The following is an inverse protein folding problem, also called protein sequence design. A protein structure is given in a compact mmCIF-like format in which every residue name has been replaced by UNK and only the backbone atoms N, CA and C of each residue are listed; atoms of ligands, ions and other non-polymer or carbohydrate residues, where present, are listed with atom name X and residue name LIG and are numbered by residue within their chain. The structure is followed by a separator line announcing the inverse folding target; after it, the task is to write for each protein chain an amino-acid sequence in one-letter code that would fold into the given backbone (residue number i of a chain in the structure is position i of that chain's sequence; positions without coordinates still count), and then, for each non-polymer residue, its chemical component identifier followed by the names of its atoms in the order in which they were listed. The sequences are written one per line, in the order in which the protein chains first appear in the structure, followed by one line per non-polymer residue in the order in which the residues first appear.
data_IF_743168517604
#
_entry.id   IF_743168517604
#
_cell.length_a   1.000
_cell.length_b   1.000
_cell.length_c   1.000
_cell.angle_alpha   90.00
_cell.angle_beta   90.00
_cell.angle_gamma   90.00
#
_symmetry.space_group_name_H-M   'P 1'
#
loop_
_entity.id
_entity.type
_entity.pdbx_description
1 polymer ?
#
# COMPACT_ATOMS: atom_id res chain seq x y z
N UNK A 1 30.98 0.48 -18.16
CA UNK A 1 30.23 -0.93 -18.17
C UNK A 1 29.14 -1.31 -18.49
N UNK A 2 28.98 -1.53 -19.98
CA UNK A 2 27.66 -1.85 -19.89
C UNK A 2 26.44 -2.44 -19.06
N UNK A 3 25.01 -1.74 -18.66
CA UNK A 3 24.30 -2.44 -17.64
C UNK A 3 23.72 -3.55 -17.99
N UNK A 4 23.87 -4.73 -17.22
CA UNK A 4 23.41 -5.84 -17.31
C UNK A 4 22.24 -5.55 -17.49
N UNK A 5 21.86 -6.92 -18.99
CA UNK A 5 20.49 -6.85 -19.28
C UNK A 5 19.40 -7.75 -18.74
N UNK A 6 19.11 -7.45 -17.75
CA UNK A 6 17.94 -8.40 -17.32
C UNK A 6 16.77 -9.30 -18.13
N UNK A 7 16.44 -10.34 -17.72
CA UNK A 7 15.62 -10.88 -18.13
C UNK A 7 13.88 -9.27 -18.01
N UNK A 8 12.89 -9.57 -18.71
CA UNK A 8 12.14 -8.76 -18.51
C UNK A 8 11.08 -9.20 -17.06
N UNK A 9 10.77 -8.97 -16.35
CA UNK A 9 10.07 -8.58 -15.01
C UNK A 9 8.77 -9.66 -15.23
N UNK A 10 8.39 -10.62 -15.18
CA UNK A 10 7.21 -11.34 -14.82
C UNK A 10 6.19 -10.57 -14.85
N UNK A 11 4.85 -10.22 -15.45
CA UNK A 11 3.67 -10.06 -14.85
C UNK A 11 3.35 -10.47 -13.45
N UNK A 12 2.78 -9.25 -12.70
CA UNK A 12 2.23 -9.74 -11.19
C UNK A 12 1.09 -10.37 -11.82
N UNK A 13 0.60 -11.31 -10.76
CA UNK A 13 -0.65 -11.86 -10.43
C UNK A 13 -1.39 -11.10 -10.07
N UNK A 14 -2.85 -12.10 -9.75
CA UNK A 14 -3.67 -10.78 -9.14
C UNK A 14 -3.77 -10.57 -7.35
N UNK A 15 -3.09 -11.81 -6.96
CA UNK A 15 -2.74 -11.24 -5.44
C UNK A 15 -1.40 -10.18 -5.26
N UNK A 16 -0.59 -10.13 -6.17
CA UNK A 16 0.77 -9.47 -6.18
C UNK A 16 0.11 -8.24 -6.13
N UNK A 17 -0.95 -8.19 -7.32
CA UNK A 17 -1.23 -6.76 -7.56
C UNK A 17 -2.08 -6.15 -6.46
N UNK A 18 -3.10 -6.78 -5.60
CA UNK A 18 -3.81 -6.98 -4.82
C UNK A 18 -3.20 -6.27 -3.36
N UNK A 19 -2.25 -6.89 -3.23
CA UNK A 19 -1.58 -6.47 -1.85
C UNK A 19 -0.76 -4.74 -2.26
N UNK A 20 0.02 -5.31 -3.46
CA UNK A 20 0.36 -3.87 -3.47
C UNK A 20 -0.22 -2.40 -3.68
N UNK A 21 -1.80 -2.76 -4.01
CA UNK A 21 -2.67 -1.71 -4.28
C UNK A 21 -2.76 -1.15 -2.75
N UNK A 22 -3.26 -2.10 -1.89
CA UNK A 22 -3.82 -2.46 -0.64
C UNK A 22 -2.43 -1.58 0.29
N UNK A 23 -0.71 -1.63 0.02
CA UNK A 23 0.17 -1.35 0.52
C UNK A 23 0.25 0.15 0.16
N UNK A 24 -0.15 0.42 -1.17
CA UNK A 24 -0.39 1.82 -1.36
C UNK A 24 -1.23 2.93 -0.70
N UNK A 25 -2.39 2.50 -0.76
CA UNK A 25 -3.50 3.23 -0.39
C UNK A 25 -3.24 2.70 1.11
N UNK A 26 -2.69 2.22 2.26
CA UNK A 26 -1.58 2.64 3.44
C UNK A 26 -1.13 3.58 3.56
N UNK A 27 -0.05 3.83 2.29
CA UNK A 27 0.74 4.75 2.49
C UNK A 27 0.24 6.01 2.15
N UNK A 28 -0.68 6.13 1.43
CA UNK A 28 -1.29 7.10 1.14
C UNK A 28 -2.51 7.98 2.27
N UNK A 29 -2.79 6.95 3.44
CA UNK A 29 -3.44 7.51 4.33
C UNK A 29 -2.20 7.87 5.49
N UNK A 30 -1.12 6.98 5.77
CA UNK A 30 0.33 7.70 6.64
C UNK A 30 0.41 8.79 5.65
N UNK A 31 0.32 8.77 4.70
CA UNK A 31 0.57 10.54 4.25
C UNK A 31 0.01 11.47 4.75
N UNK A 32 -1.48 11.46 4.59
CA UNK A 32 -2.26 12.15 5.06
C UNK A 32 -2.71 12.47 6.24
N UNK A 33 -1.99 11.84 7.20
CA UNK A 33 -2.20 12.13 9.02
C UNK A 33 -0.63 12.43 9.26
N UNK A 34 0.34 12.96 8.48
CA UNK A 34 1.17 13.46 8.25
C UNK A 34 1.57 14.95 8.99
N UNK A 35 1.54 15.07 10.68
CA UNK A 35 1.83 16.24 10.61
C UNK A 35 1.84 17.46 10.29
N UNK A 36 3.17 17.63 9.55
CA UNK A 36 3.97 18.19 8.52
C UNK A 36 3.18 18.45 7.41
N UNK A 37 2.00 17.50 6.90
CA UNK A 37 1.14 18.13 6.00
C UNK A 37 0.26 18.78 6.78
N UNK A 38 -0.26 20.38 6.67
CA UNK A 38 -0.63 21.27 7.11
C UNK A 38 -1.64 21.54 6.88
N UNK A 39 -2.64 20.38 6.40
CA UNK A 39 -4.17 20.61 5.43
C UNK A 39 -4.97 20.10 6.84
N UNK A 40 -6.45 20.04 6.60
CA UNK A 40 -7.66 20.53 7.27
C UNK A 40 -7.50 18.72 8.30
N UNK A 41 -7.42 18.98 9.60
CA UNK A 41 -7.54 18.33 10.84
C UNK A 41 -8.96 17.30 10.54
N UNK A 42 -9.45 17.64 10.13
CA UNK A 42 -10.87 16.48 10.16
C UNK A 42 -10.34 15.53 9.09
N UNK A 43 -9.64 15.90 7.46
CA UNK A 43 -9.46 14.94 7.04
C UNK A 43 -7.88 14.20 7.32
N UNK A 44 -7.47 14.15 8.35
CA UNK A 44 -6.25 13.93 8.45
C UNK A 44 -6.92 12.84 10.06
N UNK A 45 -8.22 12.60 10.28
CA UNK A 45 -8.75 12.54 11.48
C UNK A 45 -9.15 11.08 10.35
N UNK A 46 -10.19 11.72 9.91
CA UNK A 46 -10.47 10.56 8.33
C UNK A 46 -9.85 9.15 8.17
N UNK A 47 -8.55 10.03 7.57
CA UNK A 47 -7.70 9.30 7.09
C UNK A 47 -6.84 8.42 8.07
N UNK A 48 -6.53 8.49 9.21
CA UNK A 48 -6.27 7.73 10.31
C UNK A 48 -7.59 6.70 10.70
N UNK A 49 -8.66 6.73 10.91
CA UNK A 49 -9.60 6.06 10.97
C UNK A 49 -9.79 5.12 9.59
N UNK A 50 -9.40 4.99 8.37
CA UNK A 50 -9.43 4.61 7.45
C UNK A 50 -8.31 3.79 7.55
N UNK A 51 -6.87 4.14 7.90
CA UNK A 51 -5.58 3.12 7.79
C UNK A 51 -6.23 2.37 8.79
N UNK A 52 -6.41 1.77 9.89
CA UNK A 52 -6.97 0.77 10.58
C UNK A 52 -7.30 -0.19 10.04
N UNK A 53 -8.70 0.22 8.76
CA UNK A 53 -9.39 -0.98 8.39
C UNK A 53 -8.57 -1.37 7.17
N UNK A 54 -7.66 -0.46 6.43
CA UNK A 54 -6.76 -0.53 5.29
C UNK A 54 -5.71 -1.74 5.74
N UNK A 55 -4.86 -1.15 6.48
CA UNK A 55 -4.01 -2.35 7.56
C UNK A 55 -4.45 -3.61 7.77
N UNK A 56 -5.52 -3.58 8.27
CA UNK A 56 -6.60 -5.35 8.18
C UNK A 56 -6.58 -6.21 6.72
N UNK A 57 -7.31 -4.79 5.73
CA UNK A 57 -7.30 -5.58 4.07
C UNK A 57 -5.68 -6.00 3.69
N UNK A 58 -4.24 -4.79 4.10
CA UNK A 58 -3.49 -5.86 3.75
C UNK A 58 -2.98 -6.92 4.38
N UNK A 59 -3.20 -6.98 5.44
CA UNK A 59 -2.85 -7.80 6.52
C UNK A 59 -3.54 -9.47 5.78
N UNK A 60 -4.46 -9.21 5.47
CA UNK A 60 -5.29 -10.17 4.76
C UNK A 60 -5.22 -10.36 3.19
N UNK A 61 -4.77 -9.45 2.85
CA UNK A 61 -4.42 -9.35 1.39
C UNK A 61 -3.02 -10.24 0.93
N UNK A 62 -2.15 -9.95 2.27
CA UNK A 62 -0.54 -10.48 2.45
C UNK A 62 -1.09 -12.24 2.40
N UNK A 63 -1.70 -12.21 3.38
CA UNK A 63 -2.62 -13.91 4.03
C UNK A 63 -2.89 -15.07 2.66
N UNK A 64 -3.46 -13.71 2.06
CA UNK A 64 -4.32 -14.83 0.60
C UNK A 64 -3.11 -15.15 -0.52
N UNK A 65 -2.27 -14.60 -0.14
CA UNK A 65 -0.86 -14.25 -1.23
C UNK A 65 0.06 -15.64 -0.79
N UNK A 66 0.09 -15.68 0.73
CA UNK A 66 1.35 -16.67 1.30
C UNK A 66 0.52 -18.21 1.06
N UNK A 67 -0.97 -17.79 1.25
CA UNK A 67 -1.60 -19.75 1.35
C UNK A 67 -2.12 -20.13 -0.19
N UNK A 68 -1.70 -19.19 -1.60
CA UNK A 68 -1.49 -19.28 -2.67
C UNK A 68 0.21 -19.91 -3.01
#
# INVERSE_FOLDING_TARGET
MEPPEFPPLPALTRAEGEFVDRYLAVLDQVGRINPAHGGDTYSALRAAQALASGAAALRDALALMHER
#
